data_IF_782531299592
#
_entry.id   IF_782531299592
#
_cell.length_a   1.000
_cell.length_b   1.000
_cell.length_c   1.000
_cell.angle_alpha   90.00
_cell.angle_beta   90.00
_cell.angle_gamma   90.00
#
_symmetry.space_group_name_H-M   'P 1'
#
loop_
_entity.id
_entity.type
_entity.pdbx_description
1 polymer ?
#
# COMPACT_ATOMS: atom_id res chain seq x y z
N UNK A 1 7.16 -20.30 7.38
CA UNK A 1 6.66 -22.08 6.49
C UNK A 1 4.53 -21.20 6.88
N UNK A 2 4.32 -21.58 8.08
CA UNK A 2 3.37 -21.28 8.53
C UNK A 2 1.97 -20.34 7.47
N UNK A 3 2.07 -19.41 6.77
CA UNK A 3 1.68 -18.21 5.94
C UNK A 3 1.40 -18.86 4.62
N UNK A 4 2.58 -19.48 4.18
CA UNK A 4 2.34 -20.01 2.84
C UNK A 4 1.36 -21.29 2.77
N UNK A 5 1.56 -21.85 3.62
CA UNK A 5 0.76 -23.10 3.89
C UNK A 5 -0.36 -22.49 4.00
N UNK A 6 -1.71 -22.06 4.53
CA UNK A 6 -2.24 -21.39 4.38
C UNK A 6 -2.65 -20.79 3.37
N UNK A 7 -2.39 -19.95 2.71
CA UNK A 7 -2.27 -19.44 1.40
C UNK A 7 -2.76 -20.70 0.46
N UNK A 8 -1.74 -21.77 0.47
CA UNK A 8 -1.76 -22.56 -0.87
C UNK A 8 -3.47 -23.59 -0.44
N UNK A 9 -3.35 -23.60 1.07
CA UNK A 9 -5.14 -24.76 1.98
C UNK A 9 -6.17 -23.68 0.94
N UNK A 10 -6.40 -22.21 1.03
CA UNK A 10 -7.39 -21.44 0.38
C UNK A 10 -7.67 -21.49 -1.02
N UNK A 11 -6.24 -21.36 -1.61
CA UNK A 11 -6.40 -21.57 -2.94
C UNK A 11 -6.46 -22.91 -3.51
N UNK A 12 -6.20 -24.11 -3.22
CA UNK A 12 -6.54 -25.11 -3.60
C UNK A 12 -8.43 -25.79 -2.84
N UNK A 13 -9.09 -25.18 -1.87
CA UNK A 13 -9.98 -25.31 -1.42
C UNK A 13 -10.85 -24.09 -1.83
N UNK A 14 -10.34 -23.68 -3.36
CA UNK A 14 -11.36 -22.81 -4.49
C UNK A 14 -11.60 -23.81 -5.27
N UNK A 15 -11.17 -24.55 -5.71
CA UNK A 15 -11.05 -25.54 -6.91
C UNK A 15 -10.14 -24.83 -8.20
N UNK A 16 -10.71 -25.28 -9.58
CA UNK A 16 -9.62 -25.28 -10.95
C UNK A 16 -9.97 -24.37 -11.48
N UNK A 17 -11.30 -23.09 -10.92
CA UNK A 17 -11.28 -22.27 -11.40
C UNK A 17 -11.19 -20.92 -10.62
N UNK A 18 -10.18 -20.84 -9.53
CA UNK A 18 -10.30 -19.98 -8.81
C UNK A 18 -9.21 -19.24 -9.02
N UNK A 19 -8.94 -18.07 -9.57
CA UNK A 19 -8.19 -17.55 -10.05
C UNK A 19 -8.21 -16.09 -9.81
N UNK A 20 -7.21 -14.86 -10.01
CA UNK A 20 -6.86 -13.81 -9.48
C UNK A 20 -5.76 -13.52 -8.71
N UNK A 21 -6.44 -12.31 -7.38
CA UNK A 21 -5.16 -11.72 -6.81
C UNK A 21 -6.14 -11.81 -5.57
N UNK A 22 -5.13 -12.69 -4.49
CA UNK A 22 -5.35 -12.64 -2.67
C UNK A 22 -3.97 -12.07 -1.91
N UNK A 23 -4.91 -11.82 -1.11
CA UNK A 23 -3.70 -10.78 -0.17
C UNK A 23 -4.57 -11.24 1.64
N UNK A 24 -3.79 -12.10 2.19
CA UNK A 24 -3.90 -12.17 3.66
C UNK A 24 -3.28 -11.12 4.72
N UNK A 25 -3.92 -11.01 5.49
CA UNK A 25 -3.24 -10.14 6.83
C UNK A 25 -3.43 -11.22 8.13
N UNK A 26 -1.91 -11.25 8.79
CA UNK A 26 -1.94 -12.37 9.82
C UNK A 26 -1.49 -11.50 10.82
N UNK A 27 -2.66 -11.43 11.93
CA UNK A 27 -1.49 -11.57 13.16
C UNK A 27 -1.20 -12.77 13.87
N UNK A 28 0.27 -12.29 14.29
CA UNK A 28 1.19 -13.44 14.96
C UNK A 28 1.35 -13.40 16.66
N UNK A 29 1.26 -13.55 17.11
CA UNK A 29 0.72 -14.42 18.70
C UNK A 29 1.90 -14.93 18.93
N UNK A 30 3.47 -14.36 20.07
CA UNK A 30 4.01 -15.32 20.71
C UNK A 30 5.12 -14.82 20.26
N UNK A 31 6.60 -15.18 20.50
CA UNK A 31 7.73 -15.55 19.55
C UNK A 31 8.34 -16.70 19.64
N UNK A 32 9.26 -16.52 18.31
CA UNK A 32 9.55 -17.89 17.60
C UNK A 32 9.14 -18.83 17.03
N UNK A 33 8.98 -20.11 17.45
CA UNK A 33 8.95 -21.25 16.84
C UNK A 33 7.55 -21.57 16.73
N UNK A 34 6.42 -21.48 18.29
CA UNK A 34 5.69 -21.45 18.92
C UNK A 34 4.38 -20.32 18.20
N UNK A 35 4.72 -19.22 17.75
CA UNK A 35 4.20 -18.55 17.15
C UNK A 35 2.77 -19.00 16.46
N UNK A 36 1.62 -18.21 17.12
CA UNK A 36 0.20 -18.48 16.77
C UNK A 36 -0.24 -17.51 15.84
N UNK A 37 -0.53 -18.13 14.06
CA UNK A 37 -0.63 -17.14 13.31
C UNK A 37 -2.30 -17.56 13.37
N UNK A 38 -2.86 -15.96 13.05
CA UNK A 38 -4.45 -15.83 13.06
C UNK A 38 -4.63 -15.12 11.86
N UNK A 39 -5.21 -15.36 10.29
CA UNK A 39 -5.58 -14.68 9.96
C UNK A 39 -6.99 -13.65 10.13
N UNK A 40 -6.51 -12.35 9.94
CA UNK A 40 -7.11 -10.80 10.43
C UNK A 40 -8.64 -10.42 8.96
N UNK A 41 -7.56 -10.30 7.59
CA UNK A 41 -8.45 -10.21 6.85
C UNK A 41 -7.84 -10.53 5.07
N UNK A 42 -8.84 -10.54 4.22
CA UNK A 42 -8.61 -11.30 3.07
C UNK A 42 -9.33 -10.26 2.07
N UNK A 43 -8.34 -9.63 1.33
CA UNK A 43 -8.37 -8.96 0.64
C UNK A 43 -8.08 -9.39 -1.19
N UNK A 44 -9.60 -9.50 -1.66
CA UNK A 44 -9.34 -10.30 -3.18
C UNK A 44 -9.05 -9.48 -4.16
N UNK A 45 -7.76 -8.76 -3.72
CA UNK A 45 -7.38 -7.78 -5.34
C UNK A 45 -5.74 -7.57 -5.01
N UNK A 46 -5.23 -6.96 -6.05
CA UNK A 46 -3.98 -6.29 -5.43
C UNK A 46 -4.07 -5.50 -3.71
N UNK A 47 -3.36 -5.77 -3.65
CA UNK A 47 -2.79 -5.66 -1.70
C UNK A 47 -1.68 -4.05 -2.03
N UNK A 48 -1.25 -3.39 -1.59
CA UNK A 48 -0.42 -2.59 -1.19
C UNK A 48 1.45 -2.99 -1.29
N UNK A 49 1.56 -4.47 -0.42
CA UNK A 49 2.27 -5.28 -0.75
C UNK A 49 3.24 -5.69 -2.00
N UNK A 50 2.37 -5.35 -2.99
CA UNK A 50 2.75 -5.91 -4.36
C UNK A 50 3.75 -4.87 -4.34
N UNK A 51 4.33 -3.95 -3.84
CA UNK A 51 5.18 -2.79 -4.64
C UNK A 51 6.58 -3.53 -4.64
N UNK A 52 6.75 -4.29 -3.03
CA UNK A 52 7.82 -4.84 -2.15
C UNK A 52 7.96 -6.17 -3.61
N UNK A 53 7.49 -6.43 -4.54
CA UNK A 53 7.98 -7.28 -5.77
C UNK A 53 7.83 -6.10 -7.41
N UNK A 54 7.69 -5.23 -7.06
CA UNK A 54 8.11 -4.17 -8.34
C UNK A 54 9.19 -4.70 -9.36
N UNK A 55 10.62 -4.88 -9.18
CA UNK A 55 11.68 -5.28 -9.73
C UNK A 55 11.98 -6.90 -9.76
N UNK A 56 11.01 -7.96 -8.77
CA UNK A 56 10.74 -8.75 -9.04
C UNK A 56 9.99 -9.77 -9.87
N UNK A 57 10.97 -10.17 -11.43
CA UNK A 57 10.48 -10.40 -12.63
C UNK A 57 9.63 -11.85 -12.37
N UNK A 58 9.80 -12.77 -11.19
CA UNK A 58 9.11 -13.89 -11.16
C UNK A 58 7.64 -13.59 -10.68
N UNK A 59 7.62 -12.93 -10.48
CA UNK A 59 5.56 -11.91 -9.83
C UNK A 59 5.20 -11.43 -11.22
N UNK A 60 6.10 -10.74 -11.95
CA UNK A 60 5.36 -10.65 -13.38
C UNK A 60 5.23 -11.87 -14.10
N UNK A 61 6.39 -12.44 -14.49
CA UNK A 61 6.23 -13.39 -15.56
C UNK A 61 4.87 -14.82 -14.90
N UNK A 62 4.93 -14.87 -13.43
CA UNK A 62 3.21 -15.52 -12.78
C UNK A 62 1.82 -14.99 -13.95
N UNK A 63 2.15 -13.73 -14.00
CA UNK A 63 0.63 -12.95 -14.42
C UNK A 63 0.60 -13.17 -15.55
N UNK A 64 1.78 -13.18 -16.39
CA UNK A 64 1.47 -13.29 -17.73
C UNK A 64 1.37 -14.85 -18.02
N UNK A 65 1.79 -16.17 -17.75
CA UNK A 65 1.29 -17.33 -17.86
C UNK A 65 -0.08 -17.46 -17.68
N UNK A 66 -0.51 -16.79 -17.07
CA UNK A 66 -2.29 -16.89 -16.36
C UNK A 66 -2.66 -16.36 -17.98
N UNK A 67 -2.35 -15.90 -18.42
CA UNK A 67 -2.71 -14.48 -19.76
C UNK A 67 -2.36 -15.61 -20.87
N UNK A 68 -1.24 -15.50 -21.02
CA UNK A 68 -0.73 -16.14 -22.51
C UNK A 68 0.15 -17.57 -21.39
N UNK A 69 -0.56 -19.10 -22.07
CA UNK A 69 -0.14 -20.00 -21.67
C UNK A 69 1.03 -20.45 -22.36
N UNK A 70 1.35 -20.08 -23.74
CA UNK A 70 2.73 -20.32 -24.20
C UNK A 70 3.63 -19.55 -24.08
N UNK A 71 3.22 -18.53 -22.46
CA UNK A 71 4.74 -17.80 -22.10
C UNK A 71 5.77 -18.76 -21.62
N UNK A 72 5.54 -19.77 -21.04
CA UNK A 72 6.59 -20.49 -20.50
C UNK A 72 7.36 -21.43 -21.32
N UNK A 73 7.19 -21.70 -22.49
CA UNK A 73 7.53 -22.61 -24.23
C UNK A 73 8.79 -21.43 -24.40
N UNK A 74 7.92 -20.05 -24.67
CA UNK A 74 8.94 -18.53 -25.23
C UNK A 74 10.22 -18.43 -24.03
N UNK A 75 9.89 -18.58 -22.74
CA UNK A 75 10.93 -18.22 -22.03
C UNK A 75 10.85 -19.77 -20.89
N UNK A 76 11.85 -20.38 -21.06
CA UNK A 76 12.14 -21.34 -20.37
C UNK A 76 13.37 -20.76 -19.46
N UNK A 77 12.89 -21.26 -17.92
CA UNK A 77 13.86 -21.28 -17.09
C UNK A 77 13.59 -20.69 -15.94
N UNK A 78 12.41 -20.09 -15.40
CA UNK A 78 11.58 -19.52 -14.79
C UNK A 78 10.81 -20.51 -13.62
N UNK A 79 11.95 -21.36 -12.79
CA UNK A 79 10.49 -22.07 -11.83
C UNK A 79 9.25 -21.57 -10.72
N UNK A 80 8.37 -22.08 -10.61
CA UNK A 80 7.53 -21.43 -9.80
C UNK A 80 7.96 -21.87 -8.65
N UNK A 81 8.78 -21.01 -7.95
CA UNK A 81 8.72 -20.76 -6.89
C UNK A 81 7.55 -19.85 -6.01
N UNK A 82 7.13 -19.74 -5.32
CA UNK A 82 6.50 -18.12 -4.38
C UNK A 82 7.87 -17.19 -4.71
N UNK A 83 7.20 -16.15 -5.47
CA UNK A 83 8.03 -15.01 -5.46
C UNK A 83 8.28 -14.23 -3.98
N UNK A 84 9.55 -14.04 -3.79
CA UNK A 84 10.17 -14.18 -2.19
C UNK A 84 10.41 -12.20 -2.78
N UNK A 85 10.08 -11.00 -2.01
CA UNK A 85 10.85 -9.58 -2.20
C UNK A 85 12.27 -9.88 -2.24
N UNK A 86 12.98 -8.89 -3.01
CA UNK A 86 14.10 -8.80 -2.63
C UNK A 86 14.94 -8.33 -0.69
N UNK A 87 15.82 -8.41 -0.49
CA UNK A 87 16.17 -8.38 0.83
C UNK A 87 16.72 -6.56 0.86
N UNK A 88 16.91 -5.76 -0.13
CA UNK A 88 16.96 -4.40 -0.33
C UNK A 88 15.11 -4.19 -1.16
N UNK A 89 14.22 -3.46 0.02
CA UNK A 89 13.28 -2.90 -0.82
C UNK A 89 13.10 -1.44 -0.85
N UNK A 90 13.15 -0.84 -1.91
CA UNK A 90 13.24 0.72 -1.81
C UNK A 90 12.21 1.19 -1.30
N UNK A 91 12.66 2.19 -0.12
CA UNK A 91 11.08 3.11 0.67
C UNK A 91 9.56 3.53 -0.60
N UNK A 92 8.53 3.51 -0.09
CA UNK A 92 7.56 4.03 -0.81
C UNK A 92 6.57 4.71 0.31
N UNK A 93 6.73 6.08 -0.43
CA UNK A 93 6.05 7.24 0.07
C UNK A 93 4.60 7.71 -0.23
N UNK A 94 4.14 9.11 0.06
CA UNK A 94 3.11 9.91 -0.87
C UNK A 94 3.62 11.18 0.04
N UNK A 95 4.08 11.67 -0.99
CA UNK A 95 3.92 13.21 -0.97
C UNK A 95 3.11 14.15 -0.18
N UNK A 96 1.63 14.24 -0.82
CA UNK A 96 0.83 14.71 -0.19
C UNK A 96 0.12 14.24 1.17
N UNK A 97 0.76 12.59 1.37
CA UNK A 97 0.40 12.39 3.08
C UNK A 97 1.39 12.84 3.39
N UNK A 98 2.74 12.94 3.51
CA UNK A 98 3.51 13.60 4.11
C UNK A 98 3.71 14.84 4.68
N UNK A 99 3.32 15.52 3.47
CA UNK A 99 2.75 17.30 3.69
C UNK A 99 1.70 17.47 4.34
N UNK A 100 0.80 16.69 4.27
CA UNK A 100 -0.52 17.04 5.42
C UNK A 100 -0.55 16.69 6.78
N UNK A 101 0.66 15.55 6.70
CA UNK A 101 0.70 14.78 8.29
C UNK A 101 1.97 15.39 8.80
N UNK A 102 2.62 16.04 8.50
CA UNK A 102 3.85 16.74 8.97
C UNK A 102 4.42 18.17 8.96
N UNK A 103 3.54 18.69 8.32
CA UNK A 103 3.46 20.18 8.27
C UNK A 103 1.56 20.59 8.18
N UNK A 104 0.84 20.39 7.75
CA UNK A 104 -0.29 20.97 7.64
C UNK A 104 -1.28 20.97 9.47
N UNK A 105 -1.05 19.15 9.58
CA UNK A 105 -1.68 19.12 11.02
C UNK A 105 -1.24 19.12 12.52
N UNK A 106 0.02 19.40 12.20
CA UNK A 106 1.01 19.98 13.16
C UNK A 106 0.87 21.50 13.28
N UNK A 107 0.67 22.42 12.35
CA UNK A 107 0.42 23.83 11.92
C UNK A 107 -1.21 23.75 12.61
N UNK A 108 -2.33 23.16 12.02
CA UNK A 108 -3.64 23.14 12.07
C UNK A 108 -4.01 22.78 13.66
N UNK A 109 -2.82 22.14 14.52
CA UNK A 109 -3.49 21.78 15.87
C UNK A 109 -2.43 22.27 16.70
N UNK A 110 -1.40 23.38 16.51
CA UNK A 110 -1.02 24.05 17.52
C UNK A 110 -1.83 24.83 18.49
N UNK A 111 -2.40 25.52 17.95
CA UNK A 111 -3.57 26.49 18.25
C UNK A 111 -4.11 25.82 19.64
N UNK A 112 -4.25 23.95 19.43
CA UNK A 112 -5.24 23.50 20.59
C UNK A 112 -4.33 22.91 21.21
N UNK A 113 -3.16 22.85 21.20
CA UNK A 113 -2.21 22.00 22.48
C UNK A 113 -2.41 20.69 22.54
N UNK A 114 -3.24 19.97 20.82
CA UNK A 114 -3.49 18.81 20.36
C UNK A 114 -2.21 17.94 20.35
N UNK A 115 -1.21 18.47 19.94
CA UNK A 115 -0.17 17.77 19.80
C UNK A 115 1.02 18.05 20.41
N UNK A 116 1.78 16.74 20.56
CA UNK A 116 3.27 17.10 21.10
C UNK A 116 4.29 17.67 20.23
N UNK A 117 4.92 19.03 20.81
CA UNK A 117 5.63 20.29 20.19
C UNK A 117 6.97 19.22 19.80
N UNK A 118 7.76 18.11 20.17
CA UNK A 118 8.51 17.13 19.60
C UNK A 118 8.21 16.93 17.84
N UNK A 119 6.87 16.23 17.89
CA UNK A 119 6.56 16.16 16.46
C UNK A 119 6.66 16.93 15.31
N UNK A 120 6.33 18.20 15.66
CA UNK A 120 6.20 19.74 14.50
C UNK A 120 7.64 19.83 14.56
N UNK A 121 8.16 19.50 15.53
CA UNK A 121 10.26 19.63 15.08
C UNK A 121 10.22 18.68 13.98
N UNK A 122 10.23 17.42 14.23
CA UNK A 122 10.68 16.16 13.38
C UNK A 122 10.01 16.03 11.86
N UNK A 123 8.73 16.76 11.85
CA UNK A 123 8.06 16.47 11.10
C UNK A 123 9.04 16.79 9.75
N UNK A 124 9.52 17.83 9.48
CA UNK A 124 10.34 18.49 8.43
C UNK A 124 11.25 17.42 8.31
N UNK A 125 12.25 17.22 8.96
CA UNK A 125 13.77 16.40 8.49
C UNK A 125 12.88 15.06 8.06
N UNK A 126 12.28 13.77 8.54
CA UNK A 126 11.79 13.06 8.09
C UNK A 126 11.04 13.24 6.78
N UNK A 127 10.31 14.17 6.26
CA UNK A 127 9.61 14.71 5.04
C UNK A 127 10.85 14.80 4.06
N UNK A 128 11.74 15.29 4.60
CA UNK A 128 13.07 15.64 3.68
C UNK A 128 13.71 14.41 3.26
N UNK A 129 13.78 13.39 4.17
CA UNK A 129 14.34 12.06 4.01
C UNK A 129 13.45 11.05 3.45
N UNK A 130 12.26 11.43 3.68
CA UNK A 130 11.46 10.65 2.40
C UNK A 130 11.54 11.21 1.00
N UNK A 131 11.88 12.80 0.76
CA UNK A 131 11.71 13.16 -0.52
C UNK A 131 12.80 12.58 -1.09
N UNK A 132 13.67 12.26 -0.62
CA UNK A 132 15.39 12.40 -1.30
C UNK A 132 15.47 10.96 -1.26
N UNK A 133 15.01 9.98 0.03
CA UNK A 133 15.30 8.20 -0.50
C UNK A 133 14.28 7.34 -0.71
N UNK A 134 13.34 8.00 -0.89
CA UNK A 134 12.29 7.23 -1.11
C UNK A 134 11.59 7.17 -2.23
N UNK A 135 10.69 6.17 -3.08
CA UNK A 135 10.06 7.03 -4.26
C UNK A 135 8.33 6.97 -3.67
N UNK A 136 7.81 8.32 -4.63
CA UNK A 136 6.29 8.49 -4.26
C UNK A 136 5.56 7.19 -5.16
N UNK A 137 4.94 6.89 -4.28
CA UNK A 137 3.74 5.56 -4.62
C UNK A 137 2.89 5.59 -6.08
N UNK A 138 2.54 7.38 -6.18
CA UNK A 138 1.67 7.63 -7.32
C UNK A 138 2.48 8.31 -8.59
N UNK A 139 3.31 8.79 -8.51
CA UNK A 139 4.20 9.42 -9.51
C UNK A 139 5.08 8.64 -10.41
N UNK A 140 5.00 8.55 -11.31
CA UNK A 140 5.97 7.73 -12.07
C UNK A 140 6.17 8.47 -13.67
N UNK A 141 7.83 8.88 -13.88
CA UNK A 141 8.14 9.81 -15.07
C UNK A 141 7.00 9.29 -15.98
N UNK A 142 7.21 8.46 -16.69
CA UNK A 142 6.16 8.10 -18.39
C UNK A 142 4.97 8.32 -18.12
N UNK A 143 4.35 7.74 -16.92
CA UNK A 143 2.84 8.16 -16.66
C UNK A 143 2.17 9.13 -15.55
N UNK A 144 2.45 10.55 -15.49
CA UNK A 144 2.69 11.58 -14.31
C UNK A 144 1.15 11.76 -14.19
N UNK A 145 -0.30 11.66 -14.68
CA UNK A 145 -1.35 11.93 -14.64
C UNK A 145 -2.22 11.57 -13.76
N UNK A 146 -1.94 9.85 -13.01
CA UNK A 146 -2.46 9.62 -12.02
C UNK A 146 -2.03 10.65 -10.21
N UNK A 147 -1.17 11.12 -9.92
CA UNK A 147 -0.27 12.11 -9.63
C UNK A 147 -1.28 13.50 -9.57
N UNK A 148 -0.96 13.65 -10.56
CA UNK A 148 -1.68 15.27 -11.04
C UNK A 148 -3.13 14.91 -10.67
N UNK A 149 -3.70 14.25 -10.92
CA UNK A 149 -5.58 14.40 -10.69
C UNK A 149 -5.39 13.90 -9.08
N UNK A 150 -4.72 12.93 -8.46
CA UNK A 150 -4.87 12.79 -6.93
C UNK A 150 -5.01 13.87 -6.25
N UNK A 151 -3.73 15.16 -6.64
CA UNK A 151 -3.26 16.42 -5.50
C UNK A 151 -4.07 17.17 -6.07
N UNK A 152 -4.35 17.76 -7.31
CA UNK A 152 -4.91 18.64 -7.87
C UNK A 152 -6.74 18.84 -7.65
N UNK A 153 -6.91 17.28 -8.27
CA UNK A 153 -8.33 17.36 -8.41
C UNK A 153 -8.89 16.80 -7.49
N UNK A 154 -8.51 15.38 -7.35
CA UNK A 154 -9.32 14.70 -6.56
C UNK A 154 -9.66 14.80 -4.86
N UNK A 155 -8.38 15.20 -3.94
CA UNK A 155 -8.38 15.79 -3.10
C UNK A 155 -8.70 17.59 -2.77
N UNK A 156 -8.76 18.28 -3.64
CA UNK A 156 -9.25 19.64 -3.70
C UNK A 156 -10.75 19.59 -3.96
N UNK A 157 -11.09 18.51 -4.88
CA UNK A 157 -12.43 18.48 -4.91
C UNK A 157 -13.13 17.79 -4.05
N UNK A 158 -12.85 16.83 -3.15
CA UNK A 158 -13.36 16.01 -1.70
C UNK A 158 -12.94 16.82 -0.87
N UNK A 159 -12.48 18.09 -0.31
CA UNK A 159 -12.69 18.51 0.44
C UNK A 159 -13.24 19.98 0.44
N UNK A 160 -13.62 20.49 -1.01
CA UNK A 160 -14.80 21.39 -1.47
C UNK A 160 -15.87 20.88 -1.37
N UNK A 161 -16.29 19.62 -1.35
CA UNK A 161 -17.50 19.11 -1.73
C UNK A 161 -18.13 18.74 -0.46
N UNK A 162 -17.02 18.51 0.69
CA UNK A 162 -16.96 18.00 2.28
C UNK A 162 -17.45 19.82 3.00
N UNK A 163 -16.56 20.83 2.43
CA UNK A 163 -17.35 22.06 2.71
C UNK A 163 -18.57 22.75 2.73
N UNK A 164 -18.41 22.44 1.09
CA UNK A 164 -20.35 23.00 0.33
C UNK A 164 -21.37 22.22 1.15
N UNK A 165 -21.01 20.67 1.38
CA UNK A 165 -22.20 20.14 2.13
C UNK A 165 -22.62 19.91 3.34
N UNK A 166 -21.05 20.79 4.39
CA UNK A 166 -21.57 20.25 5.96
C UNK A 166 -20.95 19.55 6.41
N UNK A 167 -20.74 18.73 5.76
CA UNK A 167 -19.82 17.48 6.01
C UNK A 167 -18.75 17.34 6.56
N UNK A 168 -18.43 16.71 7.93
CA UNK A 168 -17.34 16.54 8.78
C UNK A 168 -17.04 15.17 8.59
N UNK A 169 -15.62 15.41 8.96
CA UNK A 169 -14.87 13.31 8.65
C UNK A 169 -14.40 13.13 10.22
N UNK A 170 -14.50 12.13 10.34
CA UNK A 170 -14.05 11.60 11.50
C UNK A 170 -12.38 11.01 11.29
N UNK A 171 -11.99 10.94 10.12
CA UNK A 171 -10.49 9.85 9.79
C UNK A 171 -10.37 11.01 8.19
N UNK A 172 -9.45 11.02 7.90
CA UNK A 172 -8.63 10.83 6.37
C UNK A 172 -7.73 10.21 6.37
N UNK A 173 -7.65 9.01 5.45
CA UNK A 173 -6.65 8.71 4.64
C UNK A 173 -5.83 8.77 3.28
N UNK A 174 -4.77 10.05 3.44
CA UNK A 174 -4.37 10.67 2.19
C UNK A 174 -3.80 9.79 1.16
N UNK A 175 -3.50 8.74 2.17
CA UNK A 175 -2.29 8.00 0.59
C UNK A 175 -3.16 6.88 0.36
N UNK A 176 -4.56 6.56 0.41
CA UNK A 176 -5.58 5.60 0.03
C UNK A 176 -6.62 6.31 -0.29
N UNK A 177 -7.21 7.75 -0.21
CA UNK A 177 -8.03 8.20 -1.27
C UNK A 177 -8.91 8.02 -0.43
N UNK A 178 -9.22 7.92 1.27
CA UNK A 178 -10.46 7.68 1.71
C UNK A 178 -10.65 8.37 2.75
N UNK A 179 -11.75 8.95 3.06
CA UNK A 179 -12.33 9.67 3.82
C UNK A 179 -13.39 9.66 4.45
N UNK A 180 -13.44 9.10 6.22
CA UNK A 180 -14.84 8.46 7.06
C UNK A 180 -15.26 9.11 7.23
N UNK A 181 -16.86 9.55 6.92
CA UNK A 181 -17.49 10.54 7.67
C UNK A 181 -17.54 10.88 9.50
N UNK A 182 -18.17 11.88 9.97
CA UNK A 182 -18.15 12.14 10.89
C UNK A 182 -19.67 11.78 11.66
N UNK A 183 -19.81 10.93 12.66
CA UNK A 183 -21.11 10.73 13.06
C UNK A 183 -21.50 12.56 13.29
#
# INVERSE_FOLDING_TARGET
>A
MKMLEFTKRVAADGGDSFTGHLSFDFLIFGAADDAQLCPIECNPRAHTAVVLFAENPIMADTYITIVDPDFEKKRPGTPPSPAIPHNYVQGYYWVGHDFVARYILPLATMPSRVGHYSEVMKGPDAFWDHLWRWEDATWVVWDPVPFFVLYHVYWPMRFLGALLRGREWSRVNVSTGKMFEGK
#
